data_IF_213604075468
#
_entry.id   IF_213604075468
#
_cell.length_a   1.000
_cell.length_b   1.000
_cell.length_c   1.000
_cell.angle_alpha   90.00
_cell.angle_beta   90.00
_cell.angle_gamma   90.00
#
_symmetry.space_group_name_H-M   'P 1'
#
loop_
_entity.id
_entity.type
_entity.pdbx_description
1 polymer ?
#
# COMPACT_ATOMS: atom_id res chain seq x y z
N UNK A 1 -1.27 -19.63 8.56
CA UNK A 1 -2.96 -19.86 7.96
C UNK A 1 -3.32 -18.90 7.83
N UNK A 2 -4.80 -18.81 6.58
CA UNK A 2 -5.81 -17.83 6.28
C UNK A 2 -7.01 -17.88 7.66
N UNK A 3 -7.23 -18.73 8.82
CA UNK A 3 -8.12 -18.95 9.35
C UNK A 3 -8.23 -17.28 10.41
N UNK A 4 -9.10 -16.78 10.31
CA UNK A 4 -9.33 -15.74 11.21
C UNK A 4 -10.78 -15.66 12.30
N UNK A 5 -10.64 -15.02 13.31
CA UNK A 5 -11.48 -14.62 13.95
C UNK A 5 -12.20 -13.40 14.18
N UNK A 6 -13.43 -13.48 14.87
CA UNK A 6 -14.66 -12.20 14.72
C UNK A 6 -13.84 -11.12 16.21
N UNK A 7 -13.13 -10.23 16.12
CA UNK A 7 -13.24 -9.17 17.19
C UNK A 7 -13.78 -8.01 17.67
N UNK A 8 -14.77 -7.61 16.25
CA UNK A 8 -15.89 -6.78 16.49
C UNK A 8 -16.55 -6.59 15.11
N UNK A 9 -17.24 -5.27 15.44
CA UNK A 9 -18.17 -4.55 14.02
C UNK A 9 -17.22 -3.08 14.12
N UNK A 10 -17.00 -2.65 13.20
CA UNK A 10 -16.64 -1.53 13.12
C UNK A 10 -17.42 -0.33 12.75
N UNK A 11 -17.19 0.70 12.78
CA UNK A 11 -18.32 1.88 12.94
C UNK A 11 -19.03 2.03 11.76
N UNK A 12 -18.32 1.63 10.57
CA UNK A 12 -19.03 1.36 9.12
C UNK A 12 -19.83 -0.10 9.10
N UNK A 13 -19.88 -0.79 10.09
CA UNK A 13 -20.51 -2.10 10.07
C UNK A 13 -19.94 -2.88 9.47
N UNK A 14 -19.09 -3.29 9.21
CA UNK A 14 -17.50 -4.50 8.68
C UNK A 14 -17.29 -5.24 9.30
N UNK A 15 -16.99 -6.05 9.57
CA UNK A 15 -16.79 -7.57 10.63
C UNK A 15 -15.33 -7.55 10.51
N UNK A 16 -15.33 -6.92 11.55
CA UNK A 16 -13.53 -7.17 11.94
C UNK A 16 -13.11 -8.31 12.58
N UNK A 17 -12.40 -9.41 11.92
CA UNK A 17 -11.79 -10.50 11.81
C UNK A 17 -9.89 -10.73 11.71
N UNK A 18 -9.23 -10.73 12.51
CA UNK A 18 -7.84 -10.91 13.09
C UNK A 18 -7.69 -12.08 12.85
N UNK A 19 -5.93 -12.72 12.49
CA UNK A 19 -5.15 -13.41 12.25
C UNK A 19 -5.68 -14.55 13.89
N UNK A 20 -5.89 -15.82 13.29
CA UNK A 20 -6.39 -16.22 14.78
C UNK A 20 -4.94 -16.76 15.28
N UNK A 21 -4.15 -17.02 15.18
CA UNK A 21 -2.90 -17.49 15.41
C UNK A 21 -2.24 -16.18 16.21
N UNK A 22 -2.66 -14.48 15.84
CA UNK A 22 -2.16 -14.18 16.48
C UNK A 22 -2.59 -13.15 17.84
N UNK A 23 -3.99 -13.98 17.87
CA UNK A 23 -5.21 -13.24 18.30
C UNK A 23 -4.94 -14.45 19.47
N UNK A 24 -4.24 -15.70 19.28
CA UNK A 24 -3.70 -16.69 20.48
C UNK A 24 -2.64 -16.17 21.41
N UNK A 25 -1.67 -15.62 20.61
CA UNK A 25 -0.76 -14.98 21.77
C UNK A 25 -1.11 -14.17 22.98
N UNK A 26 -0.23 -13.39 23.57
CA UNK A 26 -0.24 -12.43 24.56
C UNK A 26 -0.65 -11.17 24.16
N UNK A 27 0.51 -10.84 23.49
CA UNK A 27 0.07 -9.58 22.84
C UNK A 27 0.73 -9.96 21.08
N UNK A 28 -0.38 -8.54 20.64
CA UNK A 28 0.65 -8.33 19.12
C UNK A 28 0.56 -7.00 18.97
N UNK A 29 2.38 -7.02 18.29
CA UNK A 29 3.04 -5.63 17.79
C UNK A 29 2.72 -5.75 16.35
N UNK A 30 1.64 -4.69 15.96
CA UNK A 30 2.21 -4.27 14.48
C UNK A 30 3.38 -3.66 14.20
N UNK A 31 4.03 -4.34 13.06
CA UNK A 31 4.88 -3.65 12.54
C UNK A 31 5.27 -3.37 11.22
N UNK A 32 5.02 -2.09 10.62
CA UNK A 32 4.89 -2.34 9.18
C UNK A 32 5.46 -0.50 8.97
N UNK A 33 5.43 -0.54 7.83
CA UNK A 33 6.34 0.75 6.86
C UNK A 33 5.11 1.28 6.60
N UNK A 34 5.02 2.63 7.33
CA UNK A 34 4.79 3.72 6.88
C UNK A 34 5.05 5.02 5.35
N UNK A 35 3.97 4.54 4.51
CA UNK A 35 4.02 5.50 3.33
C UNK A 35 2.98 5.69 2.77
N UNK A 36 2.88 6.08 1.91
CA UNK A 36 1.86 6.87 0.83
C UNK A 36 0.84 5.35 0.24
N UNK A 37 -0.02 5.57 -0.24
CA UNK A 37 -0.81 4.22 -0.74
C UNK A 37 -0.78 4.77 -2.67
N UNK A 38 -0.82 4.07 -3.44
CA UNK A 38 -0.59 3.65 -4.68
C UNK A 38 -2.00 4.64 -5.14
N UNK A 39 -3.26 3.88 -4.53
CA UNK A 39 -4.56 3.83 -5.16
C UNK A 39 -5.64 5.00 -4.42
N UNK A 40 -5.38 4.98 -3.18
CA UNK A 40 -6.02 6.09 -1.82
C UNK A 40 -5.20 6.80 -1.34
N UNK A 41 -5.67 8.02 -1.07
CA UNK A 41 -5.29 8.85 0.58
C UNK A 41 -5.63 8.87 0.49
N UNK A 42 -5.29 9.66 2.54
CA UNK A 42 -5.44 10.32 3.34
C UNK A 42 -5.07 10.69 4.78
N UNK A 43 -5.50 10.39 5.90
CA UNK A 43 -4.86 10.72 7.12
C UNK A 43 -4.38 8.95 7.17
N UNK A 44 -4.68 8.18 6.41
CA UNK A 44 -3.71 6.80 7.46
C UNK A 44 -3.88 6.03 5.66
N UNK A 45 -3.09 5.64 5.07
CA UNK A 45 -2.94 5.08 4.16
C UNK A 45 -1.67 3.92 4.29
N UNK A 46 -0.49 3.51 3.74
CA UNK A 46 0.22 1.96 4.35
C UNK A 46 0.36 2.40 5.64
N UNK A 47 0.63 1.64 6.22
CA UNK A 47 1.14 1.77 7.71
C UNK A 47 0.09 0.85 8.20
N UNK A 48 0.32 1.23 9.98
CA UNK A 48 -0.54 0.19 10.79
C UNK A 48 -1.22 0.06 11.04
N UNK A 49 -2.51 0.99 10.53
CA UNK A 49 -3.75 0.54 10.47
C UNK A 49 -4.29 -0.17 9.29
N UNK A 50 -3.60 -0.17 7.88
CA UNK A 50 -3.74 -0.89 7.20
C UNK A 50 -3.25 -1.97 7.54
N UNK A 51 -2.23 -2.31 8.22
CA UNK A 51 -1.65 -3.92 8.84
C UNK A 51 -2.34 -4.60 9.13
N UNK A 52 -3.46 -3.46 10.37
CA UNK A 52 -4.44 -4.39 11.06
C UNK A 52 -5.56 -4.91 10.29
N UNK A 53 -5.74 -3.90 9.29
CA UNK A 53 -7.10 -4.38 8.57
C UNK A 53 -6.90 -5.52 7.18
N UNK A 54 -5.67 -5.51 6.61
CA UNK A 54 -5.16 -6.29 5.68
C UNK A 54 -4.25 -7.41 5.54
N UNK A 55 -2.98 -6.74 6.54
CA UNK A 55 -2.17 -7.83 6.97
C UNK A 55 -2.37 -8.73 8.05
N UNK A 56 -2.80 -8.43 9.21
CA UNK A 56 -3.61 -9.30 10.21
C UNK A 56 -5.20 -9.74 9.66
N UNK A 57 -6.18 -8.79 9.07
CA UNK A 57 -7.29 -9.03 8.52
C UNK A 57 -7.46 -10.60 7.61
N UNK A 58 -5.82 -10.51 6.94
CA UNK A 58 -5.64 -11.87 5.77
C UNK A 58 -6.61 -11.61 4.74
N UNK A 59 -6.67 -12.11 3.61
CA UNK A 59 -7.70 -12.09 2.88
C UNK A 59 -8.86 -11.84 2.92
N UNK A 60 -9.84 -12.31 3.99
CA UNK A 60 -10.93 -11.68 4.65
C UNK A 60 -11.26 -9.91 4.60
N UNK A 61 -9.94 -9.33 5.73
CA UNK A 61 -9.64 -8.30 5.70
C UNK A 61 -9.96 -7.23 4.38
N UNK A 62 -9.00 -7.68 3.66
CA UNK A 62 -8.82 -7.40 2.01
C UNK A 62 -10.14 -6.85 1.69
N UNK A 63 -10.81 -8.58 1.16
CA UNK A 63 -11.80 -8.48 0.25
C UNK A 63 -12.61 -7.67 1.03
N UNK A 64 -12.91 -7.58 2.44
CA UNK A 64 -14.19 -6.52 2.84
C UNK A 64 -13.97 -5.08 2.78
N UNK A 65 -12.73 -4.68 2.70
CA UNK A 65 -12.48 -3.64 2.67
C UNK A 65 -12.19 -3.03 1.01
N UNK A 66 -12.15 -4.05 0.36
CA UNK A 66 -12.06 -4.07 -1.07
C UNK A 66 -13.31 -3.67 -1.69
N UNK A 67 -14.02 -4.70 -1.36
CA UNK A 67 -15.61 -4.97 -2.08
C UNK A 67 -16.89 -3.60 -1.85
N UNK A 68 -15.80 -2.73 -0.54
CA UNK A 68 -16.81 -1.13 -1.19
C UNK A 68 -16.34 -0.42 -1.64
N UNK A 69 -15.47 -0.95 -2.98
CA UNK A 69 -15.16 0.45 -3.47
C UNK A 69 -13.52 1.11 -2.89
N UNK A 70 -12.64 1.14 -3.64
CA UNK A 70 -11.32 2.25 -3.63
C UNK A 70 -11.59 3.62 -2.87
N UNK A 71 -12.40 3.78 -3.57
CA UNK A 71 -13.29 5.11 -2.88
C UNK A 71 -13.46 5.50 -1.46
N UNK A 72 -13.64 4.45 -0.78
CA UNK A 72 -13.96 3.92 0.53
C UNK A 72 -12.79 3.64 1.28
N UNK A 73 -11.88 3.45 0.82
CA UNK A 73 -10.55 2.52 1.87
C UNK A 73 -10.25 3.73 2.68
N UNK A 74 -9.74 4.57 2.42
CA UNK A 74 -9.43 6.08 3.39
C UNK A 74 -10.55 5.91 4.86
N UNK A 75 -11.65 4.97 4.23
CA UNK A 75 -12.65 5.16 5.72
C UNK A 75 -12.12 3.51 6.40
N UNK A 76 -12.61 2.97 5.40
CA UNK A 76 -12.66 1.46 5.97
C UNK A 76 -11.54 0.86 6.42
N UNK A 77 -10.16 1.12 6.16
CA UNK A 77 -9.19 0.09 6.95
C UNK A 77 -8.69 1.19 7.86
N UNK A 78 -9.33 2.75 8.35
CA UNK A 78 -9.05 2.42 9.74
C UNK A 78 -9.71 2.42 10.75
N UNK A 79 -10.92 2.16 9.97
CA UNK A 79 -12.36 1.61 10.73
C UNK A 79 -12.04 0.64 11.21
N UNK A 80 -11.61 -0.34 10.31
CA UNK A 80 -11.18 -1.20 10.58
C UNK A 80 -9.67 -1.69 11.76
N UNK A 81 -8.82 -0.99 11.44
CA UNK A 81 -7.80 -0.79 12.76
C UNK A 81 -8.33 -0.56 13.89
N UNK A 82 -9.37 1.01 14.10
CA UNK A 82 -9.30 1.45 15.01
C UNK A 82 -10.28 0.54 15.95
N UNK A 83 -11.20 -0.52 15.37
CA UNK A 83 -11.76 -1.82 15.79
C UNK A 83 -10.88 -3.05 16.43
N UNK A 84 -9.86 -3.26 15.78
CA UNK A 84 -9.01 -3.94 16.29
C UNK A 84 -7.87 -3.50 17.53
N UNK A 85 -7.63 -2.34 17.71
CA UNK A 85 -7.04 -1.57 18.25
C UNK A 85 -7.98 -1.47 20.03
N UNK A 86 -8.98 -1.41 19.84
CA UNK A 86 -9.80 -1.21 21.10
C UNK A 86 -10.07 -2.93 21.65
N UNK A 87 -10.46 -3.68 20.51
CA UNK A 87 -10.43 -4.73 21.25
C UNK A 87 -9.58 -6.18 21.20
N UNK A 88 -8.35 -5.84 21.04
CA UNK A 88 -7.04 -6.90 20.75
C UNK A 88 -6.15 -6.32 21.73
N UNK A 89 -5.15 -7.63 22.24
CA UNK A 89 -4.37 -7.33 22.89
C UNK A 89 -2.97 -6.40 22.38
N UNK A 90 -2.96 -5.30 21.95
CA UNK A 90 -2.07 -4.12 21.42
C UNK A 90 -1.33 -3.37 22.18
N UNK A 91 -0.56 -3.27 23.02
CA UNK A 91 -0.14 -2.10 23.65
C UNK A 91 0.62 -1.29 23.07
N UNK A 92 1.86 -1.46 21.85
CA UNK A 92 2.24 -0.73 20.73
C UNK A 92 2.79 -0.96 19.57
N UNK A 93 2.48 -0.76 18.52
CA UNK A 93 3.22 -0.34 17.74
C UNK A 93 4.10 -0.42 16.78
N UNK A 94 5.26 -0.46 15.95
CA UNK A 94 6.38 0.33 15.29
C UNK A 94 6.06 0.38 14.25
N UNK A 95 5.65 1.79 13.58
CA UNK A 95 5.99 1.87 12.37
C UNK A 95 7.57 2.53 11.76
N UNK A 96 7.82 2.33 10.32
CA UNK A 96 9.16 2.52 9.43
C UNK A 96 8.82 3.34 8.94
N UNK A 97 9.75 4.50 8.54
CA UNK A 97 9.51 5.31 7.62
C UNK A 97 11.00 5.56 6.60
N UNK A 98 10.87 5.14 5.57
CA UNK A 98 12.10 5.18 4.93
C UNK A 98 12.36 6.26 3.61
N UNK A 99 13.41 6.45 3.32
CA UNK A 99 14.18 8.03 2.63
C UNK A 99 13.64 7.69 1.15
N UNK A 100 14.41 7.89 0.21
CA UNK A 100 14.22 7.94 -1.42
C UNK A 100 15.11 6.65 -2.00
N UNK A 101 15.94 6.30 -0.77
CA UNK A 101 16.88 5.00 -1.10
C UNK A 101 16.58 3.94 -0.88
N UNK A 102 15.28 3.66 -0.31
CA UNK A 102 14.66 2.82 0.88
C UNK A 102 15.36 2.58 1.90
N UNK A 103 16.77 3.28 2.14
CA UNK A 103 16.76 3.30 3.68
C UNK A 103 15.79 3.56 4.26
N UNK A 104 16.38 3.01 5.75
CA UNK A 104 15.29 3.53 7.40
C UNK A 104 15.64 4.87 7.58
N UNK A 105 14.65 5.66 7.45
CA UNK A 105 15.19 7.06 8.20
C UNK A 105 14.95 7.22 9.80
N UNK A 106 13.45 6.47 9.78
CA UNK A 106 12.56 6.55 11.06
C UNK A 106 12.67 5.13 12.29
N UNK A 107 12.21 4.70 13.44
CA UNK A 107 11.86 3.50 13.27
C UNK A 107 11.09 4.20 14.93
N UNK A 108 9.74 4.40 14.98
CA UNK A 108 9.01 4.92 16.50
C UNK A 108 8.30 3.86 16.80
N UNK A 109 8.33 3.73 18.04
CA UNK A 109 7.39 2.56 19.01
C UNK A 109 6.37 3.36 19.46
N UNK A 110 4.93 3.62 18.56
CA UNK A 110 4.22 4.22 19.07
C UNK A 110 2.75 3.52 20.06
N UNK A 111 2.58 3.95 21.24
CA UNK A 111 1.80 3.43 22.01
C UNK A 111 0.38 3.26 21.58
N UNK A 112 -0.32 2.44 21.88
CA UNK A 112 -2.05 2.03 21.31
C UNK A 112 -2.67 3.47 21.14
N UNK A 113 -2.83 4.16 22.64
CA UNK A 113 -3.59 5.44 22.36
C UNK A 113 -3.27 7.00 20.93
N UNK A 114 -2.03 6.78 21.12
CA UNK A 114 -1.32 7.25 20.15
C UNK A 114 -1.15 6.93 18.84
N UNK A 115 -1.49 5.89 18.18
CA UNK A 115 -1.30 5.38 16.90
C UNK A 115 -2.45 6.49 15.55
N UNK A 116 -3.65 6.61 16.32
CA UNK A 116 -4.52 7.29 15.32
C UNK A 116 -3.77 9.08 15.35
N UNK A 117 -2.99 10.03 16.41
CA UNK A 117 -2.08 11.10 15.99
C UNK A 117 -0.96 10.86 15.48
N UNK A 118 0.28 9.84 15.52
CA UNK A 118 1.24 9.71 15.36
C UNK A 118 1.38 9.46 13.80
N UNK A 119 0.54 8.14 13.41
CA UNK A 119 0.64 7.61 12.25
C UNK A 119 0.64 8.75 11.21
N UNK A 120 -0.54 9.76 11.45
CA UNK A 120 -0.88 10.40 10.26
C UNK A 120 0.66 11.27 9.49
N UNK A 121 1.65 11.67 11.17
CA UNK A 121 2.59 12.51 10.83
C UNK A 121 3.73 12.03 10.45
N UNK A 122 3.82 10.70 10.60
CA UNK A 122 5.00 9.68 10.13
C UNK A 122 4.88 9.96 8.88
N UNK A 123 3.61 9.52 8.40
CA UNK A 123 3.23 9.73 6.84
C UNK A 123 3.43 11.19 6.16
N UNK A 124 3.33 11.52 6.64
CA UNK A 124 3.13 13.40 6.05
C UNK A 124 5.04 13.40 5.66
N UNK A 125 5.81 12.98 7.49
CA UNK A 125 7.11 12.66 7.30
C UNK A 125 7.89 11.41 6.08
N UNK A 126 6.98 11.13 5.58
CA UNK A 126 7.01 9.70 4.52
C UNK A 126 6.74 10.22 3.04
N UNK A 127 6.28 11.08 3.22
CA UNK A 127 5.77 11.71 2.05
C UNK A 127 6.67 12.98 1.36
N UNK A 128 7.54 13.18 2.74
CA UNK A 128 8.27 14.49 2.59
C UNK A 128 9.88 13.38 2.29
N UNK A 129 10.06 12.40 2.56
CA UNK A 129 11.13 11.96 2.17
C UNK A 129 11.05 10.77 0.81
N UNK A 130 9.42 10.67 0.22
CA UNK A 130 9.78 10.30 -1.18
C UNK A 130 10.83 10.52 -2.10
N UNK A 131 11.29 9.63 -3.05
CA UNK A 131 11.69 9.98 -4.73
C UNK A 131 11.02 11.15 -5.16
N UNK A 132 11.49 11.82 -5.90
CA UNK A 132 10.57 12.65 -7.06
C UNK A 132 11.48 12.92 -8.72
N UNK A 133 10.48 13.46 -9.26
CA UNK A 133 10.73 14.02 -10.13
C UNK A 133 11.15 15.08 -10.29
N UNK A 134 12.72 15.78 -10.51
CA UNK A 134 12.55 17.66 -9.94
C UNK A 134 11.98 17.86 -11.17
N UNK A 135 11.28 18.09 -12.46
CA UNK A 135 10.36 18.03 -13.12
C UNK A 135 8.46 18.84 -12.72
N UNK A 136 7.84 19.53 -13.10
CA UNK A 136 6.61 19.68 -13.21
C UNK A 136 5.74 18.98 -14.58
N UNK A 137 6.81 19.47 -15.57
CA UNK A 137 6.43 18.89 -16.86
C UNK A 137 7.15 17.83 -17.35
N UNK A 138 6.76 16.63 -18.47
CA UNK A 138 7.28 16.26 -18.93
C UNK A 138 6.96 15.72 -19.90
N UNK A 139 7.72 15.63 -21.05
CA UNK A 139 7.11 15.05 -22.24
C UNK A 139 7.02 13.76 -22.39
N UNK A 140 8.10 12.96 -22.54
CA UNK A 140 8.06 11.73 -22.51
C UNK A 140 9.33 11.50 -21.49
N UNK A 141 8.57 10.26 -20.13
CA UNK A 141 9.40 9.33 -19.05
C UNK A 141 10.14 8.18 -19.63
N UNK A 142 11.23 7.58 -19.97
CA UNK A 142 11.23 6.06 -20.27
C UNK A 142 11.63 5.44 -18.76
N UNK A 143 10.53 4.81 -18.17
CA UNK A 143 11.20 4.31 -17.12
C UNK A 143 12.02 2.75 -17.95
N UNK A 144 13.28 2.23 -16.99
CA UNK A 144 14.19 1.51 -17.54
C UNK A 144 12.86 -0.20 -17.09
N UNK A 145 13.09 -0.38 -15.99
CA UNK A 145 11.72 -1.58 -15.72
C UNK A 145 11.27 -0.86 -14.49
N UNK A 146 9.49 -1.73 -14.19
CA UNK A 146 8.59 -1.90 -13.56
C UNK A 146 8.56 -3.04 -12.79
N UNK A 147 8.19 -2.98 -11.61
CA UNK A 147 7.57 -4.47 -11.06
C UNK A 147 7.76 -4.15 -9.41
N UNK A 148 6.38 -5.43 -9.06
CA UNK A 148 5.63 -5.42 -8.02
C UNK A 148 6.77 -5.20 -6.45
N UNK A 149 8.02 -5.14 -6.90
CA UNK A 149 8.77 -4.89 -6.06
C UNK A 149 9.13 -3.90 -5.34
N UNK A 150 9.19 -2.84 -6.80
CA UNK A 150 9.36 -1.41 -6.82
C UNK A 150 8.11 -0.57 -6.13
N UNK A 151 6.94 -1.09 -6.56
CA UNK A 151 5.76 -0.24 -6.41
C UNK A 151 4.60 -1.11 -6.36
N UNK A 152 3.45 -1.31 -5.67
CA UNK A 152 2.48 -2.01 -5.86
C UNK A 152 2.07 -2.03 -7.04
N UNK A 153 2.21 -0.94 -7.69
CA UNK A 153 1.80 -0.69 -9.39
C UNK A 153 2.97 -0.80 -10.67
N UNK A 154 4.04 -1.10 -9.70
CA UNK A 154 4.86 -1.81 -10.70
C UNK A 154 5.62 -0.53 -11.33
N UNK A 155 5.37 0.70 -11.14
CA UNK A 155 5.74 2.04 -10.98
C UNK A 155 5.33 3.01 -10.19
N UNK A 156 5.47 3.79 -8.98
CA UNK A 156 4.56 4.58 -8.08
C UNK A 156 3.96 5.77 -8.38
N UNK A 157 2.76 5.23 -8.70
CA UNK A 157 1.89 6.58 -9.01
C UNK A 157 2.17 7.78 -7.97
N UNK A 158 2.86 8.02 -7.00
CA UNK A 158 3.27 9.47 -6.34
C UNK A 158 4.26 9.80 -6.80
N UNK A 159 5.02 8.96 -7.58
CA UNK A 159 6.50 9.57 -7.97
C UNK A 159 5.78 10.25 -9.96
N UNK A 160 5.32 9.06 -10.49
CA UNK A 160 5.15 9.65 -11.84
C UNK A 160 4.16 10.06 -11.97
N UNK A 161 3.71 10.84 -10.76
CA UNK A 161 2.23 11.34 -10.62
C UNK A 161 0.69 10.72 -11.96
N UNK A 162 0.55 9.81 -11.92
CA UNK A 162 -0.26 8.81 -12.94
C UNK A 162 -0.19 7.70 -12.30
N UNK A 163 -1.69 7.66 -11.68
CA UNK A 163 -2.30 6.21 -11.72
C UNK A 163 -3.74 6.15 -12.79
N UNK A 164 -4.28 5.08 -12.43
CA UNK A 164 -5.40 4.54 -13.75
C UNK A 164 -6.80 5.67 -13.55
N UNK A 165 -6.72 5.91 -12.03
CA UNK A 165 -8.30 7.16 -11.52
C UNK A 165 -7.39 8.50 -11.62
N UNK A 166 -6.29 9.42 -11.58
CA UNK A 166 -5.80 10.30 -11.49
C UNK A 166 -4.45 11.10 -12.21
N UNK A 167 -4.55 12.05 -12.52
CA UNK A 167 -3.23 12.86 -13.05
C UNK A 167 -2.63 13.83 -12.30
N UNK A 168 -1.82 13.84 -11.90
CA UNK A 168 -1.19 14.98 -10.61
C UNK A 168 0.13 15.49 -11.46
N UNK A 169 1.22 16.16 -10.34
CA UNK A 169 2.25 16.11 -10.98
C UNK A 169 3.38 15.39 -10.36
N UNK A 170 4.64 15.32 -11.11
CA UNK A 170 4.63 15.74 -12.12
C UNK A 170 3.50 15.16 -13.04
N UNK A 171 3.50 16.55 -14.09
CA UNK A 171 2.60 15.99 -15.46
C UNK A 171 3.48 15.46 -17.09
N UNK A 172 3.30 13.88 -16.56
CA UNK A 172 4.08 13.34 -17.47
C UNK A 172 2.89 12.93 -18.99
N UNK A 173 3.36 13.89 -19.85
CA UNK A 173 2.19 13.28 -21.50
C UNK A 173 2.30 11.83 -21.67
N UNK A 174 3.58 11.33 -21.75
CA UNK A 174 3.94 10.44 -22.40
C UNK A 174 4.82 8.92 -21.18
N UNK A 175 4.35 7.95 -20.87
CA UNK A 175 5.29 6.64 -20.17
C UNK A 175 5.98 6.11 -21.03
N UNK A 176 7.00 5.61 -20.99
CA UNK A 176 7.63 4.58 -22.04
C UNK A 176 8.18 3.22 -20.77
N UNK A 177 7.77 1.90 -20.77
CA UNK A 177 8.22 1.28 -20.32
C UNK A 177 9.38 0.31 -20.87
N UNK A 178 10.21 0.07 -20.79
CA UNK A 178 11.16 -1.10 -22.00
C UNK A 178 11.26 -2.26 -20.97
N UNK A 179 10.82 -2.72 -19.75
CA UNK A 179 11.10 -4.11 -19.33
C UNK A 179 10.55 -4.15 -17.96
N UNK A 180 10.55 -5.46 -17.82
CA UNK A 180 10.31 -5.91 -16.26
C UNK A 180 11.28 -6.28 -15.09
N UNK A 181 11.45 -5.86 -14.19
CA UNK A 181 12.35 -6.27 -13.09
C UNK A 181 11.98 -7.97 -12.95
N UNK A 182 13.59 -8.47 -13.16
CA UNK A 182 13.55 -9.92 -12.72
C UNK A 182 13.28 -10.37 -11.49
N UNK A 183 13.26 -9.18 -10.28
CA UNK A 183 12.21 -9.60 -8.99
C UNK A 183 10.88 -9.88 -9.41
N UNK A 184 10.27 -9.02 -10.14
CA UNK A 184 9.02 -9.23 -10.22
C UNK A 184 7.99 -10.46 -10.55
N UNK A 185 8.64 -11.70 -10.57
CA UNK A 185 8.16 -12.97 -11.06
C UNK A 185 7.14 -13.16 -11.87
N UNK A 186 7.66 -12.00 -13.06
CA UNK A 186 6.48 -11.82 -14.36
C UNK A 186 5.69 -11.65 -14.32
N UNK A 187 4.89 -10.61 -12.33
CA UNK A 187 3.81 -10.12 -12.26
C UNK A 187 3.76 -8.82 -13.39
N UNK A 188 3.63 -8.35 -14.20
CA UNK A 188 3.43 -6.67 -14.88
C UNK A 188 2.49 -5.71 -14.38
N UNK A 189 2.04 -6.26 -13.14
CA UNK A 189 0.31 -4.77 -12.74
C UNK A 189 1.55 -3.42 -12.57
N UNK A 190 0.18 -2.48 -13.19
CA UNK A 190 0.45 -1.46 -13.32
C UNK A 190 1.48 -0.69 -15.01
N UNK A 191 1.36 -2.26 -15.84
CA UNK A 191 1.91 -1.51 -17.14
C UNK A 191 0.56 -1.16 -17.86
N UNK A 192 -0.38 -0.81 -17.32
CA UNK A 192 -1.99 -0.18 -17.77
C UNK A 192 -1.35 1.32 -17.97
N UNK A 193 -0.82 1.66 -16.93
CA UNK A 193 -0.71 3.15 -16.51
C UNK A 193 0.74 3.93 -17.32
N UNK A 194 1.15 2.54 -18.44
CA UNK A 194 2.04 3.16 -19.46
C UNK A 194 1.41 3.49 -20.66
N UNK A 195 1.86 4.80 -21.66
CA UNK A 195 1.15 4.65 -22.94
C UNK A 195 1.75 3.71 -24.23
N UNK A 196 3.54 3.44 -23.94
CA UNK A 196 4.12 2.34 -24.70
C UNK A 196 4.94 1.41 -23.80
N UNK A 197 5.04 0.35 -24.29
CA UNK A 197 6.03 -0.03 -24.04
C UNK A 197 6.57 -1.59 -24.95
N UNK A 198 7.42 -2.37 -24.74
CA UNK A 198 8.39 -3.28 -25.28
C UNK A 198 7.48 -4.52 -25.65
N UNK A 199 8.31 -5.39 -26.51
CA UNK A 199 7.75 -6.76 -26.66
C UNK A 199 8.42 -7.78 -25.68
N UNK A 200 9.29 -7.43 -25.25
CA UNK A 200 10.02 -8.15 -23.85
C UNK A 200 9.19 -7.87 -22.67
N UNK A 201 8.53 -7.22 -22.60
CA UNK A 201 7.68 -7.24 -21.40
C UNK A 201 6.69 -8.47 -21.73
N UNK A 202 5.72 -8.28 -22.60
CA UNK A 202 5.07 -9.64 -23.37
C UNK A 202 5.27 -10.61 -23.28
N UNK A 203 6.72 -10.57 -23.61
CA UNK A 203 7.54 -12.02 -23.66
C UNK A 203 7.57 -12.49 -22.28
N UNK A 204 7.87 -11.71 -21.34
CA UNK A 204 8.37 -12.20 -19.67
C UNK A 204 7.06 -12.10 -19.42
N UNK A 205 6.18 -11.28 -19.51
CA UNK A 205 5.00 -11.13 -18.32
C UNK A 205 4.15 -12.24 -18.41
N UNK A 206 3.62 -12.53 -17.57
CA UNK A 206 2.37 -13.55 -16.85
C UNK A 206 1.01 -13.39 -16.70
N UNK A 207 0.07 -13.37 -17.32
CA UNK A 207 -1.25 -12.74 -16.80
C UNK A 207 -2.12 -13.89 -15.19
N UNK A 208 -1.24 -14.75 -15.15
CA UNK A 208 -1.38 -15.56 -14.31
C UNK A 208 -0.52 -15.17 -12.88
N UNK A 209 0.44 -14.83 -12.93
CA UNK A 209 0.85 -13.93 -12.00
C UNK A 209 0.55 -12.91 -11.50
N UNK A 210 0.20 -12.42 -12.42
CA UNK A 210 -0.81 -10.41 -12.91
C UNK A 210 -2.05 -10.71 -12.15
N UNK A 211 -2.79 -11.72 -12.74
CA UNK A 211 -4.23 -11.50 -12.69
C UNK A 211 -5.13 -11.61 -10.51
N UNK A 212 -4.31 -12.18 -9.38
CA UNK A 212 -4.29 -11.99 -8.08
C UNK A 212 -4.68 -10.35 -8.05
N UNK A 213 -3.44 -9.98 -8.47
CA UNK A 213 -3.36 -8.56 -7.88
C UNK A 213 -4.15 -7.37 -8.61
N UNK A 214 -5.23 -7.80 -10.24
CA UNK A 214 -5.66 -7.05 -10.79
C UNK A 214 -4.52 -6.75 -12.23
N UNK A 215 -5.10 -6.02 -13.42
CA UNK A 215 -4.41 -5.49 -14.42
C UNK A 215 -4.95 -4.03 -14.78
N UNK A 216 -3.62 -2.97 -14.24
CA UNK A 216 -4.14 -1.81 -14.24
C UNK A 216 -3.47 -0.94 -15.34
#
# INVERSE_FOLDING_TARGET
TMETKKVGVSAEGLDVRLDAFALSCDYIVPVARIKPHTDFHGPFESGIMKMLAIGLGKQYGASICHMRGFDLMHINVPSFGRTALKNCNIPFAIGLVENAFHQTHTIRAIPNECIEAEEPELLLLAKKLMATIPFEKVDVLMLEQIGKEISGDGMDPNVVGRAYNYREKPFIHRIGVLDLSPKTGANFNGIGNADATTRRILEKGSFEETYPNGIT
#
